data_IF_613406731174
#
_entry.id   IF_613406731174
#
_cell.length_a   1.000
_cell.length_b   1.000
_cell.length_c   1.000
_cell.angle_alpha   90.00
_cell.angle_beta   90.00
_cell.angle_gamma   90.00
#
_symmetry.space_group_name_H-M   'P 1'
#
loop_
_entity.id
_entity.type
_entity.pdbx_description
1 polymer ?
#
# COMPACT_ATOMS: atom_id res chain seq x y z
N UNK A 1 -16.71 -1.88 -27.21
CA UNK A 1 -16.27 -3.32 -26.64
C UNK A 1 -14.85 -3.25 -26.66
N UNK A 2 -14.13 -3.58 -25.90
CA UNK A 2 -12.59 -3.54 -25.85
C UNK A 2 -12.46 -5.07 -25.12
N UNK A 3 -12.60 -6.41 -25.12
CA UNK A 3 -12.09 -7.25 -24.29
C UNK A 3 -10.58 -7.48 -24.05
N UNK A 4 -10.43 -7.53 -22.87
CA UNK A 4 -8.80 -7.25 -22.19
C UNK A 4 -9.03 -8.75 -21.19
N UNK A 5 -7.88 -8.78 -20.84
CA UNK A 5 -7.38 -10.25 -20.25
C UNK A 5 -6.33 -10.28 -19.04
N UNK A 6 -6.96 -10.35 -17.72
CA UNK A 6 -5.59 -10.23 -16.36
C UNK A 6 -6.32 -11.31 -15.52
N UNK A 7 -4.54 -11.93 -15.50
CA UNK A 7 -4.28 -12.68 -14.26
C UNK A 7 -4.76 -12.40 -13.08
N UNK A 8 -5.94 -12.86 -11.97
CA UNK A 8 -5.99 -12.91 -10.87
C UNK A 8 -5.92 -14.02 -9.79
N UNK A 9 -5.63 -13.09 -8.24
CA UNK A 9 -5.79 -14.11 -7.29
C UNK A 9 -6.49 -14.32 -6.33
N UNK A 10 -6.78 -15.54 -5.64
CA UNK A 10 -8.22 -15.19 -4.80
C UNK A 10 -6.90 -15.67 -3.41
N UNK A 11 -7.15 -15.40 -2.14
CA UNK A 11 -6.45 -15.57 -0.97
C UNK A 11 -7.71 -16.39 -0.20
N UNK A 12 -7.93 -17.73 0.29
CA UNK A 12 -8.60 -18.31 1.40
C UNK A 12 -8.27 -18.09 2.64
N UNK A 13 -8.88 -16.90 3.07
CA UNK A 13 -8.77 -16.79 5.00
C UNK A 13 -8.95 -17.49 5.67
N UNK A 14 -9.89 -18.64 5.72
CA UNK A 14 -10.01 -19.65 6.01
C UNK A 14 -8.97 -20.74 6.19
N UNK A 15 -7.89 -20.87 5.37
CA UNK A 15 -6.99 -21.87 4.93
C UNK A 15 -5.54 -21.13 5.53
N UNK A 16 -5.60 -19.77 5.92
CA UNK A 16 -4.59 -19.11 6.01
C UNK A 16 -3.78 -19.24 7.64
N UNK A 17 -2.40 -20.05 8.09
CA UNK A 17 -1.84 -20.37 8.79
C UNK A 17 -0.82 -19.02 9.68
N UNK A 18 -0.35 -17.81 9.00
CA UNK A 18 -0.22 -16.81 9.26
C UNK A 18 1.47 -17.09 9.32
N UNK A 19 1.87 -18.03 8.26
CA UNK A 19 3.09 -18.91 8.61
C UNK A 19 4.34 -17.80 8.07
N UNK A 20 3.97 -16.70 6.93
CA UNK A 20 4.72 -15.61 6.72
C UNK A 20 6.09 -16.11 5.70
N UNK A 21 5.78 -17.63 5.62
CA UNK A 21 6.63 -18.03 4.04
C UNK A 21 6.39 -17.06 2.65
N UNK A 22 5.07 -16.87 2.13
CA UNK A 22 5.11 -15.92 1.39
C UNK A 22 6.21 -14.80 1.20
N UNK A 23 5.73 -13.74 2.52
CA UNK A 23 7.04 -13.11 2.46
C UNK A 23 8.06 -13.31 2.33
N UNK A 24 8.96 -14.21 3.13
CA UNK A 24 10.13 -14.54 3.45
C UNK A 24 10.94 -14.62 1.78
N UNK A 25 9.85 -15.58 1.01
CA UNK A 25 10.30 -16.30 -0.39
C UNK A 25 10.33 -14.84 -1.42
N UNK A 26 9.54 -13.90 -1.17
CA UNK A 26 9.64 -12.66 -1.91
C UNK A 26 10.38 -11.89 -1.62
N UNK A 27 10.54 -11.40 -0.32
CA UNK A 27 12.31 -11.10 -0.04
C UNK A 27 13.52 -11.08 -0.34
N UNK A 28 13.87 -12.53 -0.07
CA UNK A 28 15.19 -13.50 -0.90
C UNK A 28 14.75 -12.82 -2.64
N UNK A 29 13.85 -13.03 -3.12
CA UNK A 29 13.61 -13.08 -4.27
C UNK A 29 13.99 -11.74 -5.25
N UNK A 30 13.43 -10.68 -3.94
CA UNK A 30 13.16 -9.18 -4.82
C UNK A 30 13.69 -7.84 -3.91
N UNK A 31 13.46 -8.20 -2.72
CA UNK A 31 14.23 -6.92 -2.23
C UNK A 31 15.05 -6.91 -1.21
N UNK A 32 16.24 -7.85 -1.08
CA UNK A 32 17.48 -8.76 -0.78
C UNK A 32 17.97 -6.96 -0.37
N UNK A 33 18.18 -6.18 -1.45
CA UNK A 33 19.41 -5.16 -1.31
C UNK A 33 19.29 -3.92 -0.67
N UNK A 34 20.30 -3.08 -0.37
CA UNK A 34 20.59 -1.90 0.34
C UNK A 34 19.20 -1.08 -0.30
N UNK A 35 18.68 -0.08 0.62
CA UNK A 35 17.83 0.91 0.60
C UNK A 35 16.35 -0.33 0.44
N UNK A 36 16.06 -1.19 0.13
CA UNK A 36 14.68 -1.86 0.32
C UNK A 36 14.85 -3.31 1.52
N UNK A 37 15.22 -3.04 2.81
CA UNK A 37 15.36 -3.70 3.60
C UNK A 37 14.22 -3.90 4.73
N UNK A 38 14.03 -2.51 4.69
CA UNK A 38 12.60 -2.51 5.02
C UNK A 38 10.76 -2.84 4.26
N UNK A 39 11.22 -3.05 2.97
CA UNK A 39 10.20 -3.35 2.17
C UNK A 39 10.00 -4.44 1.99
N UNK A 40 8.96 -5.10 2.47
CA UNK A 40 8.55 -6.23 2.12
C UNK A 40 6.83 -5.88 0.96
N UNK A 41 6.68 -6.65 -0.23
CA UNK A 41 5.96 -6.80 -1.41
C UNK A 41 4.68 -7.38 -1.15
N UNK A 42 4.94 -8.53 -0.25
CA UNK A 42 3.99 -9.32 0.27
C UNK A 42 4.16 -9.21 1.79
N UNK A 43 3.41 -8.75 2.56
CA UNK A 43 3.50 -8.83 4.03
C UNK A 43 2.09 -10.10 4.50
N UNK A 44 2.27 -10.27 5.93
CA UNK A 44 0.85 -10.95 6.35
C UNK A 44 0.73 -9.93 7.82
N UNK A 45 -0.61 -9.64 7.51
CA UNK A 45 -0.69 -9.01 9.09
C UNK A 45 -1.61 -9.79 10.17
N UNK A 46 -1.29 -9.99 11.38
CA UNK A 46 -2.39 -10.15 12.13
C UNK A 46 -3.84 -9.24 12.65
N UNK A 47 -4.87 -9.96 12.59
CA UNK A 47 -6.18 -8.86 12.88
C UNK A 47 -6.39 -9.10 14.49
N UNK A 48 -7.12 -8.21 15.38
CA UNK A 48 -6.54 -6.80 15.44
C UNK A 48 -5.05 -6.59 15.14
N UNK A 49 -5.29 -5.69 14.53
CA UNK A 49 -3.81 -4.57 14.45
C UNK A 49 -3.51 -3.70 13.42
N UNK A 50 -2.01 -2.72 13.54
CA UNK A 50 -2.18 -1.81 12.86
C UNK A 50 -1.70 -1.74 11.46
N UNK A 51 -1.41 -3.24 11.11
CA UNK A 51 -0.84 -3.18 10.17
C UNK A 51 0.68 -2.69 9.12
N UNK A 52 1.05 -2.86 8.17
CA UNK A 52 2.05 -2.24 7.70
C UNK A 52 2.34 -1.34 6.05
N UNK A 53 2.63 -0.27 6.27
CA UNK A 53 2.91 0.42 7.92
C UNK A 53 1.71 0.80 8.40
N UNK A 54 2.18 1.24 9.69
CA UNK A 54 1.33 1.34 10.44
C UNK A 54 0.01 2.17 10.44
N UNK A 55 -0.88 1.90 10.63
CA UNK A 55 -2.09 2.80 10.67
C UNK A 55 -2.25 3.03 8.90
N UNK A 56 -1.94 2.01 7.99
CA UNK A 56 -2.08 2.27 6.82
C UNK A 56 -3.79 2.29 5.93
N UNK A 57 -4.74 1.56 6.77
CA UNK A 57 -5.98 1.98 6.42
C UNK A 57 -6.81 3.31 6.37
N UNK A 58 -6.00 3.50 7.34
CA UNK A 58 -6.86 5.50 7.84
C UNK A 58 -6.55 6.14 6.57
N UNK A 59 -6.93 6.60 5.66
CA UNK A 59 -7.64 7.17 4.61
C UNK A 59 -7.33 8.67 4.85
N UNK A 60 -7.82 9.37 6.07
CA UNK A 60 -7.70 10.68 6.23
C UNK A 60 -6.36 10.96 6.46
N UNK A 61 -5.62 9.81 7.14
CA UNK A 61 -4.35 10.21 7.22
C UNK A 61 -3.39 10.31 6.18
N UNK A 62 -3.97 9.28 5.31
CA UNK A 62 -2.92 8.96 4.26
C UNK A 62 -3.19 9.45 2.75
N UNK A 63 -4.43 9.21 2.70
CA UNK A 63 -5.06 10.04 1.06
C UNK A 63 -4.95 9.22 0.26
N UNK A 64 -4.70 8.11 0.61
CA UNK A 64 -4.89 7.09 -0.37
C UNK A 64 -6.32 6.74 -1.35
N UNK A 65 -6.35 6.62 -2.47
CA UNK A 65 -7.71 6.22 -3.10
C UNK A 65 -8.12 6.90 -3.91
N UNK A 66 -9.56 7.33 -3.94
CA UNK A 66 -10.40 7.84 -4.94
C UNK A 66 -11.60 8.21 -4.36
N UNK A 67 -11.99 9.47 -4.27
CA UNK A 67 -13.04 9.94 -3.87
C UNK A 67 -13.91 10.67 -5.10
N UNK A 68 -15.56 9.91 -4.84
CA UNK A 68 -16.74 10.77 -5.60
C UNK A 68 -16.71 11.70 -5.73
N UNK A 69 -17.14 13.11 -6.20
CA UNK A 69 -17.48 13.75 -6.36
C UNK A 69 -18.91 13.88 -6.42
N UNK A 70 -19.86 15.12 -5.89
CA UNK A 70 -21.11 15.27 -6.18
C UNK A 70 -22.02 15.34 -7.69
N UNK A 71 -20.96 15.60 -8.78
CA UNK A 71 -21.20 15.50 -10.22
C UNK A 71 -20.71 13.74 -10.34
N UNK A 72 -20.54 13.01 -9.62
CA UNK A 72 -20.53 11.52 -9.85
C UNK A 72 -18.68 11.40 -10.68
N UNK A 73 -18.20 12.10 -10.66
CA UNK A 73 -16.37 11.98 -11.16
C UNK A 73 -15.62 11.24 -10.26
N UNK A 74 -14.72 10.64 -10.75
CA UNK A 74 -13.86 10.31 -9.16
C UNK A 74 -12.60 11.88 -9.49
N UNK A 75 -11.78 11.51 -8.04
CA UNK A 75 -10.73 12.28 -7.80
C UNK A 75 -10.01 11.83 -7.17
N UNK A 76 -8.90 11.98 -7.46
CA UNK A 76 -7.73 11.23 -6.21
C UNK A 76 -7.65 12.04 -4.66
N UNK A 77 -7.85 11.09 -3.54
CA UNK A 77 -8.14 12.30 -2.12
C UNK A 77 -7.27 12.70 -2.14
N UNK A 78 -5.50 12.47 -2.44
CA UNK A 78 -4.37 13.03 -1.87
C UNK A 78 -4.27 14.60 -3.13
N UNK A 79 -5.26 15.01 -3.89
CA UNK A 79 -5.75 16.15 -4.74
C UNK A 79 -5.33 15.80 -6.18
N UNK A 80 -5.65 16.88 -6.73
CA UNK A 80 -5.45 16.79 -8.28
C UNK A 80 -4.65 17.46 -8.63
N UNK A 81 -3.89 17.50 -10.07
CA UNK A 81 -2.61 17.41 -10.85
C UNK A 81 -2.17 18.69 -10.39
N UNK A 82 -2.58 19.55 -9.91
CA UNK A 82 -2.53 21.00 -9.63
C UNK A 82 -1.80 20.89 -7.82
N UNK A 83 -2.33 20.26 -6.87
CA UNK A 83 -1.94 20.42 -5.48
C UNK A 83 -0.37 19.38 -5.62
N UNK A 84 -0.41 17.86 -6.52
CA UNK A 84 0.93 17.22 -6.70
C UNK A 84 1.85 18.05 -7.23
N UNK A 85 1.65 18.98 -8.07
CA UNK A 85 2.49 19.79 -8.58
C UNK A 85 3.15 20.93 -7.66
N UNK A 86 2.46 21.26 -6.76
CA UNK A 86 2.82 22.36 -5.38
C UNK A 86 3.71 21.07 -3.82
N UNK A 87 3.73 19.98 -4.28
CA UNK A 87 3.86 19.38 -3.41
C UNK A 87 4.84 18.02 -3.44
N UNK A 88 5.28 18.19 -5.18
CA UNK A 88 6.36 17.70 -5.00
C UNK A 88 7.47 17.73 -4.68
N UNK A 89 8.25 18.81 -4.15
CA UNK A 89 9.22 18.45 -3.32
C UNK A 89 9.50 17.92 -2.11
N UNK A 90 8.25 18.12 -1.26
CA UNK A 90 8.10 18.03 -0.01
C UNK A 90 6.67 16.94 -0.12
N UNK A 91 6.04 15.87 0.04
CA UNK A 91 5.38 15.11 -0.40
C UNK A 91 4.26 15.09 1.67
N UNK A 92 3.20 15.86 2.27
CA UNK A 92 2.72 15.83 3.27
C UNK A 92 2.15 14.49 3.20
N UNK A 93 1.63 13.75 2.85
CA UNK A 93 1.70 12.31 3.18
C UNK A 93 2.20 10.97 2.73
N UNK A 94 3.29 11.47 2.45
CA UNK A 94 4.22 10.50 1.94
C UNK A 94 4.58 9.42 3.51
N UNK A 95 4.46 7.87 4.10
CA UNK A 95 5.00 7.52 4.92
C UNK A 95 6.47 7.47 5.33
N UNK A 96 6.87 7.71 6.85
CA UNK A 96 8.47 7.91 7.03
C UNK A 96 8.83 6.61 7.18
N UNK A 97 9.81 6.20 7.54
CA UNK A 97 10.57 5.13 8.24
C UNK A 97 10.36 4.67 9.28
N UNK A 98 9.88 5.72 9.84
CA UNK A 98 9.04 5.27 11.31
C UNK A 98 7.67 4.71 11.49
N UNK A 99 6.64 4.76 10.36
CA UNK A 99 5.40 3.96 10.21
C UNK A 99 5.47 2.81 9.85
N UNK A 100 7.11 2.59 9.33
CA UNK A 100 7.46 1.06 8.97
C UNK A 100 8.49 0.71 10.80
N UNK A 101 9.34 0.32 9.94
CA UNK A 101 10.25 0.03 11.01
C UNK A 101 12.10 0.49 10.98
N UNK A 102 13.13 0.97 11.11
CA UNK A 102 14.03 0.81 11.02
C UNK A 102 14.90 -0.37 10.87
N UNK A 103 15.35 -0.53 9.64
CA UNK A 103 15.83 -2.18 9.42
C UNK A 103 16.92 -2.55 10.18
#
# INVERSE_FOLDING_TARGET
MRVMAQVSMVMNLDKCIGCHTCSVTCKQAWTNRAGTEYVWFNNVETRPGLGYPRTYEDQEKWQGGWVRTRSGRLKLKSGGRFKKLLSIFASPVQPGLDDYYEP
#
